data_IF_776693186206
#
_entry.id   IF_776693186206
#
_cell.length_a   1.000
_cell.length_b   1.000
_cell.length_c   1.000
_cell.angle_alpha   90.00
_cell.angle_beta   90.00
_cell.angle_gamma   90.00
#
_symmetry.space_group_name_H-M   'P 1'
#
loop_
_entity.id
_entity.type
_entity.pdbx_description
1 polymer ?
#
# COMPACT_ATOMS: atom_id res chain seq x y z
N UNK A 1 9.87 -13.70 1.20
CA UNK A 1 9.07 -13.08 0.13
C UNK A 1 7.92 -13.76 -0.22
N UNK A 2 6.88 -13.47 -0.39
CA UNK A 2 5.69 -14.14 -0.90
C UNK A 2 5.11 -13.83 -1.92
N UNK A 3 4.81 -14.49 -2.94
CA UNK A 3 4.65 -14.47 -4.46
C UNK A 3 3.65 -15.18 -4.56
N UNK A 4 2.48 -14.41 -4.85
CA UNK A 4 0.87 -15.30 -4.99
C UNK A 4 1.10 -15.02 -6.92
N UNK A 5 0.72 -16.63 -7.46
CA UNK A 5 0.72 -16.87 -9.07
C UNK A 5 -0.55 -17.14 -9.53
N UNK A 6 -0.56 -16.19 -10.60
CA UNK A 6 -2.02 -16.41 -11.48
C UNK A 6 -1.30 -16.83 -12.68
N UNK A 7 -1.87 -18.41 -13.41
CA UNK A 7 -1.81 -18.26 -14.76
C UNK A 7 -2.76 -19.41 -15.17
N UNK A 8 -3.54 -18.93 -16.16
CA UNK A 8 -4.48 -20.19 -17.67
C UNK A 8 -3.49 -21.64 -17.23
N UNK A 9 -1.97 -21.25 -17.30
CA UNK A 9 -1.42 -22.49 -17.76
C UNK A 9 -0.59 -23.43 -17.15
N UNK A 10 -1.44 -24.29 -16.61
CA UNK A 10 -0.13 -25.12 -15.61
C UNK A 10 0.73 -25.50 -15.67
N UNK A 11 1.43 -25.92 -16.57
CA UNK A 11 2.69 -25.96 -16.77
C UNK A 11 3.81 -24.93 -16.83
N UNK A 12 3.61 -23.28 -16.98
CA UNK A 12 3.66 -22.29 -16.67
C UNK A 12 4.32 -22.38 -15.09
N UNK A 13 2.74 -22.69 -14.14
CA UNK A 13 2.79 -22.67 -13.09
C UNK A 13 3.97 -23.24 -12.67
N UNK A 14 3.76 -24.94 -12.86
CA UNK A 14 4.64 -25.53 -12.29
C UNK A 14 6.11 -25.16 -12.56
N UNK A 15 6.65 -24.45 -13.63
CA UNK A 15 8.18 -24.48 -13.85
C UNK A 15 8.14 -23.07 -12.81
N UNK A 16 7.27 -21.92 -12.51
CA UNK A 16 7.88 -20.97 -11.83
C UNK A 16 7.37 -21.63 -10.51
N UNK A 17 6.58 -22.28 -9.80
CA UNK A 17 6.66 -22.48 -8.58
C UNK A 17 8.23 -23.38 -7.89
N UNK A 18 8.60 -24.71 -9.32
CA UNK A 18 9.88 -25.19 -9.20
C UNK A 18 10.81 -24.38 -9.22
N UNK A 19 10.73 -23.02 -10.10
CA UNK A 19 12.27 -22.12 -9.59
C UNK A 19 12.02 -21.34 -8.14
N UNK A 20 10.95 -21.17 -8.14
CA UNK A 20 11.04 -19.96 -6.65
C UNK A 20 11.23 -20.75 -5.35
N UNK A 21 10.87 -22.38 -5.39
CA UNK A 21 11.22 -23.39 -4.43
C UNK A 21 12.52 -23.65 -4.54
N UNK A 22 13.26 -23.30 -5.43
CA UNK A 22 14.79 -23.70 -5.82
C UNK A 22 15.77 -23.03 -5.00
N UNK A 23 15.00 -21.53 -4.80
CA UNK A 23 15.78 -20.38 -3.95
C UNK A 23 14.63 -19.72 -2.99
N UNK A 24 14.01 -20.65 -1.68
CA UNK A 24 13.29 -21.03 -0.65
C UNK A 24 12.35 -19.54 -0.69
N UNK A 25 12.01 -19.31 -1.93
CA UNK A 25 11.18 -18.42 -1.84
C UNK A 25 8.95 -18.57 -2.11
N UNK A 26 8.47 -18.52 -1.04
CA UNK A 26 7.24 -19.13 -0.88
C UNK A 26 6.29 -18.54 -1.58
N UNK A 27 5.37 -19.38 -2.24
CA UNK A 27 4.57 -19.25 -3.82
C UNK A 27 3.21 -19.55 -3.28
N UNK A 28 1.96 -18.93 -3.61
CA UNK A 28 0.89 -19.73 -3.35
C UNK A 28 0.26 -19.48 -4.82
N UNK A 29 -0.74 -20.77 -5.03
CA UNK A 29 -0.95 -20.39 -6.86
C UNK A 29 -2.82 -20.69 -6.98
N UNK A 30 -3.17 -19.04 -8.10
CA UNK A 30 -4.58 -19.13 -7.49
C UNK A 30 -4.79 -18.65 -9.14
N UNK A 31 -5.32 -19.40 -9.91
CA UNK A 31 -5.38 -19.70 -11.32
C UNK A 31 -6.82 -18.75 -11.19
N UNK A 32 -7.68 -18.28 -11.02
CA UNK A 32 -8.82 -17.43 -10.55
C UNK A 32 -8.53 -16.03 -10.36
N UNK A 33 -8.49 -15.25 -11.90
CA UNK A 33 -8.09 -13.52 -11.15
C UNK A 33 -8.82 -13.30 -10.07
N UNK A 34 -10.08 -13.20 -9.89
CA UNK A 34 -10.42 -13.00 -8.85
C UNK A 34 -10.39 -13.39 -7.13
N UNK A 35 -10.45 -14.29 -7.00
CA UNK A 35 -9.50 -15.19 -5.87
C UNK A 35 -8.50 -14.63 -5.89
N UNK A 36 -7.33 -14.83 -6.73
CA UNK A 36 -6.35 -13.84 -6.88
C UNK A 36 -5.94 -12.87 -6.37
N UNK A 37 -7.14 -11.99 -6.86
CA UNK A 37 -7.05 -10.54 -5.96
C UNK A 37 -7.16 -10.11 -5.02
N UNK A 38 -8.57 -11.33 -4.20
CA UNK A 38 -8.91 -11.56 -3.14
C UNK A 38 -7.40 -11.81 -2.04
N UNK A 39 -6.61 -12.40 -2.45
CA UNK A 39 -5.44 -13.50 -2.00
C UNK A 39 -4.01 -12.02 -1.32
N UNK A 40 -4.27 -11.18 -2.97
CA UNK A 40 -3.09 -10.11 -2.92
C UNK A 40 -3.84 -9.26 -1.95
N UNK A 41 -5.27 -9.24 -1.83
CA UNK A 41 -5.67 -7.90 -1.01
C UNK A 41 -5.24 -8.33 0.48
N UNK A 42 -5.67 -9.77 1.02
CA UNK A 42 -5.87 -10.26 2.20
C UNK A 42 -4.01 -10.04 2.62
N UNK A 43 -3.02 -10.38 1.93
CA UNK A 43 -1.59 -9.98 1.88
C UNK A 43 -1.01 -9.17 1.26
N UNK A 44 -1.31 -7.94 1.94
CA UNK A 44 -0.34 -6.80 1.10
C UNK A 44 1.28 -6.60 1.04
N UNK A 45 1.52 -7.95 1.72
CA UNK A 45 3.42 -7.79 1.35
C UNK A 45 3.56 -8.77 0.62
N UNK A 46 2.48 -9.42 -0.10
CA UNK A 46 2.67 -10.27 -1.16
C UNK A 46 2.96 -9.97 -2.78
N UNK A 47 3.75 -10.24 -3.29
CA UNK A 47 4.49 -9.90 -4.36
C UNK A 47 3.28 -10.78 -5.64
N UNK A 48 2.13 -9.90 -6.65
CA UNK A 48 1.53 -10.38 -7.71
C UNK A 48 2.01 -11.25 -8.87
N UNK A 49 2.63 -12.21 -9.05
CA UNK A 49 2.80 -12.55 -10.20
C UNK A 49 1.80 -13.56 -11.21
N UNK A 50 1.73 -12.84 -12.50
CA UNK A 50 0.53 -13.24 -13.18
C UNK A 50 1.34 -13.31 -15.03
N UNK A 51 0.51 -14.27 -15.69
CA UNK A 51 0.69 -14.57 -16.89
C UNK A 51 -0.48 -14.32 -17.64
N UNK A 52 0.04 -13.15 -18.88
CA UNK A 52 -1.14 -13.03 -19.52
C UNK A 52 -0.63 -12.95 -21.12
N UNK A 53 -1.62 -13.62 -21.97
CA UNK A 53 -1.59 -13.97 -23.27
C UNK A 53 -1.32 -12.93 -24.34
N UNK A 54 -1.46 -11.22 -23.73
CA UNK A 54 -1.17 -10.15 -24.35
C UNK A 54 -1.31 -8.91 -23.35
N UNK A 55 -0.30 -8.07 -23.94
CA UNK A 55 -0.33 -6.73 -23.34
C UNK A 55 -1.54 -5.83 -22.89
N UNK A 56 -2.82 -6.38 -23.63
CA UNK A 56 -4.41 -5.35 -23.32
C UNK A 56 -4.73 -6.69 -22.37
N UNK A 57 -4.76 -7.95 -21.90
CA UNK A 57 -4.89 -8.95 -21.54
C UNK A 57 -4.72 -8.41 -19.99
N UNK A 58 -3.01 -8.00 -20.27
CA UNK A 58 -2.13 -7.85 -18.88
C UNK A 58 -2.64 -6.36 -18.29
N UNK A 59 -3.17 -5.22 -19.05
CA UNK A 59 -3.26 -4.17 -18.56
C UNK A 59 -5.10 -3.67 -18.00
N UNK A 60 -5.73 -5.12 -18.39
CA UNK A 60 -7.16 -5.18 -17.96
C UNK A 60 -6.97 -6.05 -16.87
N UNK A 61 -5.79 -6.42 -16.39
CA UNK A 61 -5.82 -7.59 -15.66
C UNK A 61 -5.44 -6.81 -14.37
N UNK A 62 -4.65 -6.00 -14.73
CA UNK A 62 -4.13 -4.75 -13.81
C UNK A 62 -5.35 -3.44 -13.11
N UNK A 63 -5.81 -2.91 -14.50
CA UNK A 63 -6.91 -2.19 -13.81
C UNK A 63 -7.74 -3.21 -13.04
N UNK A 64 -8.54 -3.71 -13.66
CA UNK A 64 -9.42 -4.44 -12.55
C UNK A 64 -8.75 -4.54 -11.02
N UNK A 65 -7.52 -5.15 -10.81
CA UNK A 65 -6.91 -5.36 -9.37
C UNK A 65 -6.62 -4.09 -8.62
N UNK A 66 -6.01 -2.39 -9.34
CA UNK A 66 -6.07 -1.69 -8.79
C UNK A 66 -7.53 -0.70 -8.50
N UNK A 67 -8.53 -1.23 -9.52
CA UNK A 67 -9.94 -0.77 -9.33
C UNK A 67 -10.53 -1.55 -7.63
N UNK A 68 -9.91 -2.82 -7.66
CA UNK A 68 -10.43 -3.48 -6.55
C UNK A 68 -9.56 -3.38 -5.07
N UNK A 69 -8.61 -2.02 -5.45
CA UNK A 69 -8.06 -1.58 -4.27
C UNK A 69 -6.58 -2.55 -3.65
N UNK A 70 -6.12 -3.28 -4.67
CA UNK A 70 -5.26 -4.15 -4.99
C UNK A 70 -3.97 -3.19 -4.75
N UNK A 71 -3.04 -3.33 -3.84
CA UNK A 71 -2.15 -2.27 -3.82
C UNK A 71 -0.63 -2.96 -4.18
N UNK A 72 -0.38 -4.24 -4.06
CA UNK A 72 0.69 -5.33 -3.88
C UNK A 72 1.36 -4.95 -5.26
N UNK A 73 2.88 -5.48 -5.27
CA UNK A 73 3.66 -5.15 -6.60
C UNK A 73 2.97 -5.73 -7.50
N UNK A 74 2.89 -5.80 -8.69
CA UNK A 74 2.20 -6.77 -9.77
C UNK A 74 3.35 -6.79 -10.77
N UNK A 75 3.97 -7.93 -10.83
CA UNK A 75 4.90 -8.54 -12.22
C UNK A 75 4.02 -9.49 -12.95
N UNK A 76 4.07 -8.55 -13.77
CA UNK A 76 3.13 -9.52 -15.45
C UNK A 76 4.27 -10.13 -16.19
N UNK A 77 4.03 -11.33 -16.24
CA UNK A 77 4.66 -12.21 -17.06
C UNK A 77 3.63 -11.81 -18.26
N UNK A 78 4.02 -12.06 -20.20
CA UNK A 78 3.30 -11.29 -21.44
C UNK A 78 3.99 -12.58 -21.83
N UNK A 79 2.70 -13.30 -22.49
CA UNK A 79 3.76 -14.11 -23.48
C UNK A 79 4.26 -13.82 -24.98
N UNK A 80 5.44 -13.88 -25.25
CA UNK A 80 6.66 -13.54 -26.35
C UNK A 80 5.95 -13.59 -27.72
N UNK A 81 4.64 -14.62 -27.79
CA UNK A 81 4.77 -14.80 -28.93
C UNK A 81 3.26 -14.01 -29.48
N UNK A 82 3.21 -12.81 -28.63
CA UNK A 82 1.64 -11.78 -28.84
C UNK A 82 2.14 -10.96 -29.88
N UNK A 83 1.81 -10.85 -30.99
CA UNK A 83 1.39 -9.92 -31.93
C UNK A 83 1.87 -8.62 -31.67
N UNK A 84 1.81 -8.04 -30.38
CA UNK A 84 2.00 -6.67 -29.99
C UNK A 84 3.33 -6.59 -28.80
N UNK A 85 3.75 -7.58 -29.26
CA UNK A 85 5.57 -7.96 -28.04
C UNK A 85 6.31 -6.80 -28.24
N UNK A 86 6.32 -6.07 -27.18
CA UNK A 86 8.04 -5.21 -27.42
C UNK A 86 7.38 -3.91 -26.89
N UNK A 87 8.47 -2.72 -27.07
CA UNK A 87 8.20 -1.40 -26.02
C UNK A 87 7.01 -1.26 -25.95
N UNK A 88 5.98 -0.92 -27.63
CA UNK A 88 4.60 -0.42 -27.09
C UNK A 88 3.78 -1.34 -26.23
N UNK A 89 3.64 -2.56 -26.69
CA UNK A 89 3.27 -3.40 -25.34
C UNK A 89 3.12 -3.44 -24.34
N UNK A 90 4.69 -3.30 -23.27
CA UNK A 90 4.95 -3.20 -22.09
C UNK A 90 4.55 -1.71 -21.39
N UNK A 91 4.91 -1.17 -22.35
CA UNK A 91 4.32 0.45 -22.11
C UNK A 91 2.56 -0.03 -21.33
N UNK A 92 1.85 -0.40 -22.20
CA UNK A 92 0.66 -0.38 -21.99
C UNK A 92 0.10 -1.56 -20.53
N UNK A 93 0.75 -1.89 -20.06
CA UNK A 93 0.75 -3.03 -19.21
C UNK A 93 1.40 -1.83 -17.76
N UNK A 94 2.50 -1.17 -17.77
CA UNK A 94 3.75 -0.54 -17.12
C UNK A 94 2.47 0.54 -16.93
N UNK A 95 1.62 1.27 -17.69
CA UNK A 95 0.90 2.45 -17.81
C UNK A 95 -0.71 2.08 -16.57
N UNK A 96 -1.01 1.01 -17.11
CA UNK A 96 -2.03 0.27 -16.64
C UNK A 96 -1.91 0.00 -14.75
N UNK A 97 -0.31 -0.29 -14.18
CA UNK A 97 -0.06 -0.42 -13.09
C UNK A 97 0.48 -1.30 -12.82
N UNK A 98 1.44 -2.22 -13.57
CA UNK A 98 2.51 -2.98 -13.25
C UNK A 98 3.58 -2.09 -13.16
N UNK A 99 4.16 -3.02 -11.96
CA UNK A 99 5.52 -2.59 -11.58
C UNK A 99 6.61 -3.69 -11.99
N UNK A 100 6.65 -4.16 -12.58
CA UNK A 100 7.36 -4.84 -13.83
C UNK A 100 6.67 -6.02 -14.67
N UNK A 101 7.08 -5.79 -16.34
CA UNK A 101 6.94 -6.40 -17.58
C UNK A 101 7.89 -7.35 -18.47
N UNK A 102 7.93 -8.16 -17.75
CA UNK A 102 8.56 -9.15 -18.92
C UNK A 102 7.89 -10.01 -19.68
N UNK A 103 8.80 -10.72 -20.83
CA UNK A 103 8.57 -11.48 -21.58
C UNK A 103 8.80 -13.05 -21.16
N UNK A 104 7.40 -13.89 -21.41
CA UNK A 104 7.50 -15.15 -20.95
C UNK A 104 7.88 -16.06 -22.27
N UNK A 105 8.97 -16.95 -22.23
CA UNK A 105 9.54 -17.37 -21.33
C UNK A 105 10.59 -16.27 -20.58
N UNK A 106 11.33 -16.55 -19.09
CA UNK A 106 11.96 -16.01 -18.88
C UNK A 106 13.00 -16.27 -18.16
N UNK A 107 14.00 -16.26 -18.00
CA UNK A 107 15.40 -16.67 -17.83
C UNK A 107 15.19 -16.70 -15.65
N UNK A 108 15.48 -17.62 -15.43
CA UNK A 108 15.26 -17.69 -13.79
C UNK A 108 15.81 -17.03 -13.33
N UNK A 109 17.19 -17.04 -13.37
CA UNK A 109 18.05 -15.64 -12.14
C UNK A 109 17.79 -14.23 -12.96
N UNK A 110 16.97 -13.93 -14.05
CA UNK A 110 16.73 -12.31 -13.99
C UNK A 110 15.22 -12.55 -13.41
N UNK A 111 14.22 -13.59 -13.68
CA UNK A 111 13.25 -13.47 -12.57
C UNK A 111 13.28 -13.37 -10.99
N UNK A 112 14.06 -14.34 -10.78
CA UNK A 112 14.07 -14.03 -8.90
C UNK A 112 14.96 -12.69 -8.80
N UNK A 113 15.87 -11.55 -9.67
CA UNK A 113 16.45 -10.87 -9.36
C UNK A 113 15.52 -9.36 -9.27
N UNK A 114 14.80 -9.91 -10.54
CA UNK A 114 13.49 -8.53 -10.58
C UNK A 114 12.18 -8.69 -9.11
N UNK A 115 12.15 -10.12 -8.87
CA UNK A 115 11.22 -10.12 -7.65
C UNK A 115 12.07 -9.56 -6.61
N UNK A 116 13.46 -9.82 -6.56
CA UNK A 116 14.00 -8.96 -5.20
C UNK A 116 14.40 -7.58 -5.33
N UNK A 117 14.02 -7.06 -6.56
CA UNK A 117 14.07 -5.57 -6.84
C UNK A 117 12.83 -4.95 -6.77
N UNK A 118 11.62 -6.07 -7.14
CA UNK A 118 10.48 -4.90 -6.28
C UNK A 118 10.07 -5.23 -4.68
N UNK A 119 10.80 -6.20 -4.08
CA UNK A 119 10.26 -6.24 -3.09
C UNK A 119 11.35 -5.45 -2.02
N UNK A 120 12.34 -4.60 -2.54
CA UNK A 120 13.13 -3.27 -1.61
C UNK A 120 12.84 -2.24 -2.30
N UNK A 121 11.75 -2.02 -3.80
CA UNK A 121 10.28 -0.83 -3.76
C UNK A 121 9.53 -1.05 -2.50
N UNK A 122 9.09 -1.97 -2.22
CA UNK A 122 8.16 -2.00 -1.34
C UNK A 122 8.13 -1.74 -0.26
N UNK A 123 9.69 -2.38 0.44
CA UNK A 123 10.35 -2.07 1.62
C UNK A 123 10.91 -0.54 2.04
N UNK A 124 11.57 0.07 0.50
CA UNK A 124 11.88 1.48 0.77
C UNK A 124 11.07 2.64 0.56
N UNK A 125 10.19 2.34 0.15
CA UNK A 125 8.20 3.17 -0.05
C UNK A 125 7.92 3.30 1.38
N UNK A 126 8.00 2.26 1.90
CA UNK A 126 7.10 2.45 3.16
C UNK A 126 7.74 2.28 4.49
N UNK A 127 8.04 3.42 5.48
CA UNK A 127 8.84 3.42 6.48
C UNK A 127 8.58 2.26 7.31
N UNK A 128 9.74 1.34 7.63
CA UNK A 128 9.36 0.37 8.18
C UNK A 128 8.85 0.37 9.98
N UNK A 129 9.15 1.32 10.62
CA UNK A 129 8.50 1.91 11.48
C UNK A 129 8.95 3.32 11.28
N UNK A 130 7.84 4.19 12.01
CA UNK A 130 7.62 5.46 12.83
C UNK A 130 7.42 5.99 13.59
N UNK A 131 8.36 6.37 14.52
CA UNK A 131 8.53 6.64 15.54
C UNK A 131 7.65 7.80 15.91
N UNK A 132 6.88 7.47 16.77
CA UNK A 132 5.88 8.63 17.47
C UNK A 132 5.79 8.48 19.07
N UNK A 133 5.68 9.81 19.41
CA UNK A 133 6.03 10.49 21.01
C UNK A 133 4.75 9.16 21.85
N UNK A 134 5.58 8.13 22.68
CA UNK A 134 5.23 6.92 23.89
C UNK A 134 4.45 6.09 22.61
N UNK A 135 4.87 5.85 21.15
CA UNK A 135 4.05 4.29 20.20
C UNK A 135 4.80 4.65 18.96
N UNK A 136 5.17 2.97 18.61
CA UNK A 136 5.64 3.30 17.28
C UNK A 136 4.12 2.77 16.65
N UNK A 137 4.43 3.65 15.22
CA UNK A 137 3.55 3.15 13.93
C UNK A 137 4.41 2.28 13.23
N UNK A 138 3.35 0.73 12.63
CA UNK A 138 4.37 0.04 11.67
C UNK A 138 3.26 0.39 10.94
N UNK A 139 3.53 0.74 9.45
CA UNK A 139 2.95 0.96 8.55
C UNK A 139 2.32 -0.24 7.65
N UNK A 140 3.18 -1.11 7.87
CA UNK A 140 3.31 -2.70 7.00
C UNK A 140 1.61 -3.00 7.84
N UNK A 141 1.60 -3.00 8.87
CA UNK A 141 0.73 -3.84 9.78
C UNK A 141 -0.64 -3.47 10.04
N UNK A 142 -0.24 -2.04 9.79
CA UNK A 142 -1.43 -0.46 10.73
C UNK A 142 -1.09 -0.84 11.93
N UNK A 143 -0.63 -1.29 12.40
CA UNK A 143 -0.02 -0.93 14.39
C UNK A 143 0.37 -0.47 14.69
N UNK A 144 -0.32 0.41 15.55
CA UNK A 144 0.23 1.46 16.62
C UNK A 144 0.42 0.88 18.04
N UNK A 145 1.71 0.43 18.38
CA UNK A 145 2.83 -0.26 19.35
C UNK A 145 3.15 1.16 20.55
N UNK A 146 2.17 1.11 21.67
CA UNK A 146 2.20 2.30 22.32
C UNK A 146 2.86 1.33 23.74
N UNK A 147 3.42 2.10 24.88
CA UNK A 147 3.78 1.44 25.85
C UNK A 147 2.58 1.42 26.70
N UNK A 148 1.61 1.67 26.51
CA UNK A 148 -0.02 1.17 27.00
C UNK A 148 -0.64 0.27 26.41
N UNK A 149 -1.24 0.38 25.25
CA UNK A 149 -1.48 -0.21 24.09
C UNK A 149 -1.59 -0.72 22.98
N UNK A 150 -1.39 -1.87 22.33
CA UNK A 150 -1.48 -2.11 20.43
C UNK A 150 -2.65 -1.69 20.30
N UNK A 151 -2.95 -1.06 19.25
CA UNK A 151 -4.03 -0.86 18.48
C UNK A 151 -4.04 -0.75 16.95
N UNK A 152 -5.01 -1.27 16.57
CA UNK A 152 -4.74 -1.55 14.91
C UNK A 152 -5.71 -0.10 15.14
N UNK A 153 -5.03 -0.02 13.37
CA UNK A 153 -5.00 1.37 12.80
C UNK A 153 -6.18 0.70 11.73
N UNK A 154 -7.13 1.27 10.59
CA UNK A 154 -7.54 0.79 9.54
C UNK A 154 -6.65 0.92 8.16
N UNK A 155 -6.70 0.58 7.41
CA UNK A 155 -5.67 1.12 6.29
C UNK A 155 -5.67 2.93 5.99
N UNK A 156 -7.07 3.09 5.99
CA UNK A 156 -7.50 4.43 5.73
C UNK A 156 -6.91 5.77 6.58
N UNK A 157 -6.61 5.24 8.35
CA UNK A 157 -6.22 5.81 9.14
C UNK A 157 -4.77 5.98 9.21
N UNK A 158 -4.02 4.49 8.65
CA UNK A 158 -2.56 4.36 8.65
C UNK A 158 -2.25 4.83 7.36
N UNK A 159 -2.88 4.94 6.22
CA UNK A 159 -2.05 5.57 5.27
C UNK A 159 -2.12 7.41 5.62
N UNK A 160 -3.23 8.16 6.19
CA UNK A 160 -3.34 9.23 6.65
C UNK A 160 -2.22 9.33 7.78
N UNK A 161 -1.86 8.40 8.29
CA UNK A 161 -1.05 9.04 9.69
C UNK A 161 0.44 8.77 9.40
N UNK A 162 0.48 7.98 8.32
CA UNK A 162 2.18 7.80 7.51
C UNK A 162 1.86 9.53 6.90
N UNK A 163 1.07 9.54 5.73
CA UNK A 163 1.21 10.96 5.26
C UNK A 163 1.69 12.31 6.19
N UNK A 164 1.04 12.37 7.50
CA UNK A 164 1.33 12.87 8.20
C UNK A 164 2.38 13.16 8.91
N UNK A 165 2.67 12.25 9.18
CA UNK A 165 4.04 11.60 10.29
C UNK A 165 5.76 11.79 9.10
N UNK A 166 5.10 11.46 7.82
CA UNK A 166 6.28 11.42 6.71
C UNK A 166 6.68 13.11 6.90
N UNK A 167 6.20 14.24 6.77
CA UNK A 167 6.58 15.63 7.22
C UNK A 167 5.65 16.28 8.56
N UNK A 168 6.80 15.92 9.22
CA UNK A 168 6.61 16.44 10.75
C UNK A 168 6.73 18.32 10.86
N UNK A 169 5.78 18.75 11.70
CA UNK A 169 5.12 20.25 11.72
C UNK A 169 4.89 21.15 10.36
N UNK A 170 4.95 20.39 9.38
CA UNK A 170 4.24 21.01 8.44
C UNK A 170 2.78 20.80 8.28
N UNK A 171 2.29 22.01 7.73
CA UNK A 171 0.57 22.17 7.67
C UNK A 171 -0.12 21.14 6.15
N UNK A 172 -0.68 20.65 6.83
CA UNK A 172 -1.52 19.81 5.56
C UNK A 172 -2.60 20.14 5.16
N UNK A 173 -3.25 20.81 4.26
CA UNK A 173 -4.52 21.20 4.06
C UNK A 173 -5.45 19.81 3.63
N UNK A 174 -7.36 19.96 4.16
CA UNK A 174 -7.85 18.71 3.66
C UNK A 174 -7.94 18.47 2.66
N UNK A 175 -7.58 19.41 1.49
CA UNK A 175 -7.43 18.94 -0.27
C UNK A 175 -6.17 18.30 -0.52
N UNK A 176 -5.20 18.50 0.48
CA UNK A 176 -4.09 17.66 -0.27
C UNK A 176 -4.00 15.68 0.71
N UNK A 177 -4.51 16.02 2.02
CA UNK A 177 -4.86 14.98 2.35
C UNK A 177 -6.04 13.98 1.64
N UNK A 178 -6.99 14.28 1.44
CA UNK A 178 -7.72 13.76 0.06
C UNK A 178 -6.53 12.95 -1.04
N UNK A 179 -5.96 14.03 -1.38
CA UNK A 179 -5.28 13.65 -2.60
C UNK A 179 -4.41 12.50 -2.04
N UNK A 180 -3.50 12.53 -1.10
CA UNK A 180 -2.76 11.50 -0.64
C UNK A 180 -4.08 10.34 -0.13
N UNK A 181 -4.91 10.55 0.46
CA UNK A 181 -5.81 9.31 0.76
C UNK A 181 -6.70 8.45 -0.42
N UNK A 182 -6.42 9.30 -1.81
CA UNK A 182 -7.57 8.85 -2.88
C UNK A 182 -7.20 8.77 -3.75
N UNK A 183 -6.15 9.07 -4.19
CA UNK A 183 -5.06 9.91 -5.16
C UNK A 183 -6.01 10.31 -6.62
N UNK A 184 -6.75 10.85 -6.42
CA UNK A 184 -7.53 12.14 -7.00
C UNK A 184 -8.99 11.44 -7.60
N UNK A 185 -9.40 10.10 -7.03
CA UNK A 185 -10.92 9.42 -7.21
C UNK A 185 -12.08 10.47 -6.30
N UNK A 186 -13.25 10.44 -7.28
CA UNK A 186 -13.42 11.63 -7.28
C UNK A 186 -14.69 11.62 -5.95
N UNK A 187 -14.77 10.64 -5.07
CA UNK A 187 -16.47 9.96 -4.55
C UNK A 187 -15.99 10.41 -2.89
N UNK A 188 -15.21 10.76 -2.44
CA UNK A 188 -15.17 11.57 -0.61
C UNK A 188 -15.00 12.77 -0.80
N UNK A 189 -15.99 12.89 0.38
CA UNK A 189 -16.53 14.29 1.33
C UNK A 189 -15.03 14.60 1.82
N UNK A 190 -14.57 16.10 2.10
CA UNK A 190 -14.16 16.43 2.50
C UNK A 190 -14.22 16.15 4.23
N UNK A 191 -15.17 15.97 4.53
CA UNK A 191 -15.56 16.01 6.33
C UNK A 191 -15.39 14.42 6.62
N UNK A 192 -14.81 13.37 5.62
CA UNK A 192 -13.73 12.64 6.34
C UNK A 192 -12.75 12.15 6.67
N UNK A 193 -11.91 13.55 6.66
CA UNK A 193 -10.64 14.10 7.25
C UNK A 193 -10.88 14.07 8.37
N UNK A 194 -12.11 15.50 9.04
CA UNK A 194 -11.90 15.45 10.42
C UNK A 194 -12.26 14.33 11.22
N UNK A 195 -13.05 13.27 10.44
CA UNK A 195 -13.61 12.03 11.32
C UNK A 195 -12.52 10.78 11.31
N UNK A 196 -11.29 10.98 10.44
CA UNK A 196 -10.33 10.24 10.52
C UNK A 196 -9.13 10.89 11.62
N UNK A 197 -9.39 12.44 11.58
CA UNK A 197 -8.53 13.11 12.99
C UNK A 197 -9.11 13.03 13.92
N UNK A 198 -10.29 12.61 14.10
CA UNK A 198 -10.70 12.55 15.17
C UNK A 198 -10.66 11.16 15.92
N UNK A 199 -11.06 10.38 15.01
CA UNK A 199 -10.50 8.66 14.89
C UNK A 199 -8.89 8.56 15.59
N UNK A 200 -8.02 8.89 15.01
CA UNK A 200 -6.38 8.44 15.30
C UNK A 200 -6.18 9.77 16.72
N UNK A 201 -6.71 10.66 16.57
CA UNK A 201 -6.34 11.15 17.79
C UNK A 201 -7.01 9.87 19.61
N UNK A 202 -7.75 9.09 19.28
CA UNK A 202 -8.71 8.62 19.98
C UNK A 202 -7.55 7.35 20.29
N UNK A 203 -7.11 6.55 19.02
CA UNK A 203 -6.41 5.83 19.25
C UNK A 203 -4.90 5.47 19.65
N UNK A 204 -4.65 6.91 19.39
CA UNK A 204 -3.44 7.55 19.80
C UNK A 204 -3.17 7.84 21.34
N UNK A 205 -3.99 8.61 21.57
CA UNK A 205 -4.21 8.31 22.99
C UNK A 205 -4.90 7.29 23.67
N UNK A 206 -5.27 6.15 23.08
CA UNK A 206 -5.29 4.87 23.72
C UNK A 206 -4.40 3.85 24.01
N UNK A 207 -2.91 4.32 22.95
CA UNK A 207 -2.07 3.34 22.74
C UNK A 207 -0.83 4.20 23.57
N UNK A 208 -0.99 5.33 23.78
CA UNK A 208 0.10 6.42 24.48
C UNK A 208 -0.48 6.97 26.00
N UNK A 209 -1.30 6.51 26.35
CA UNK A 209 -2.34 7.01 27.57
C UNK A 209 -2.45 8.28 27.69
N UNK A 210 -2.82 9.14 26.55
CA UNK A 210 -3.32 10.31 26.38
C UNK A 210 -2.40 11.19 25.85
N UNK A 211 -1.35 10.72 25.19
CA UNK A 211 -0.52 11.98 24.31
C UNK A 211 -1.37 11.76 23.01
N UNK A 212 -1.41 13.62 22.41
CA UNK A 212 -1.58 13.74 21.00
C UNK A 212 -0.41 14.39 20.33
N UNK A 213 -0.69 14.24 19.03
CA UNK A 213 0.20 13.89 18.11
C UNK A 213 -0.17 14.62 16.52
N UNK A 214 -1.60 15.28 16.83
CA UNK A 214 -2.44 16.25 15.80
C UNK A 214 -2.75 17.14 16.51
N UNK A 215 -1.95 18.31 15.37
CA UNK A 215 -2.70 19.81 15.93
C UNK A 215 -3.69 20.24 14.59
N UNK A 216 -4.90 20.63 15.31
CA UNK A 216 -5.56 21.60 14.49
C UNK A 216 -5.32 22.68 14.09
N UNK A 217 -4.62 23.17 13.18
CA UNK A 217 -4.12 24.75 12.50
C UNK A 217 -5.36 25.19 11.72
N UNK A 218 -6.08 25.92 12.46
CA UNK A 218 -7.85 26.18 12.25
C UNK A 218 -7.38 27.28 10.97
N UNK A 219 -8.07 26.67 9.64
CA UNK A 219 -8.76 27.41 8.82
C UNK A 219 -7.50 27.16 7.32
N UNK A 220 -6.63 25.95 7.87
CA UNK A 220 -5.54 25.51 6.93
C UNK A 220 -5.72 24.01 6.67
N UNK A 221 -5.30 23.31 8.44
CA UNK A 221 -5.37 21.83 7.81
C UNK A 221 -5.29 21.13 9.47
N UNK A 222 -4.35 20.35 9.30
CA UNK A 222 -4.11 19.66 10.57
C UNK A 222 -1.97 19.74 9.90
N UNK A 223 -1.43 19.50 11.54
CA UNK A 223 -0.26 19.46 11.38
C UNK A 223 0.35 18.09 12.58
N UNK A 224 1.31 17.20 11.83
CA UNK A 224 1.75 16.33 12.75
C UNK A 224 2.94 17.05 13.86
N UNK A 225 2.84 16.51 14.76
CA UNK A 225 3.81 17.32 16.09
C UNK A 225 4.93 15.90 16.45
N UNK A 226 5.98 15.84 16.44
CA UNK A 226 6.67 14.43 16.52
C UNK A 226 7.33 14.48 18.04
N UNK A 227 7.20 16.11 18.86
CA UNK A 227 7.40 15.50 20.16
C UNK A 227 6.52 16.02 20.84
N UNK A 228 5.12 15.49 20.52
CA UNK A 228 3.87 15.78 20.98
C UNK A 228 3.44 17.04 20.65
N UNK A 229 2.16 16.69 21.14
CA UNK A 229 0.97 18.19 21.70
C UNK A 229 0.27 18.10 22.20
N UNK A 230 0.25 19.29 23.36
CA UNK A 230 -0.92 19.81 24.32
C UNK A 230 -2.44 20.57 23.79
N UNK A 231 -3.45 20.07 23.50
CA UNK A 231 -4.49 20.91 23.10
C UNK A 231 -4.96 21.60 24.01
N UNK A 232 -5.28 22.62 23.56
CA UNK A 232 -6.14 23.60 24.40
C UNK A 232 -8.18 23.52 24.47
N UNK A 233 -8.31 23.49 25.31
CA UNK A 233 -9.67 23.29 25.49
C UNK A 233 -10.52 24.26 26.08
N UNK A 234 -11.84 24.48 25.59
CA UNK A 234 -13.19 25.41 25.99
C UNK A 234 -13.68 24.67 27.00
N UNK A 235 -14.01 25.39 27.67
CA UNK A 235 -15.14 25.18 29.16
C UNK A 235 -15.83 23.91 28.69
N UNK A 236 -16.45 23.85 28.09
CA UNK A 236 -17.58 22.61 27.42
C UNK A 236 -16.39 21.96 26.75
N UNK A 237 -15.33 21.43 26.83
CA UNK A 237 -14.50 20.39 26.55
C UNK A 237 -14.11 20.03 24.72
N UNK A 238 -14.47 21.11 24.32
CA UNK A 238 -14.15 21.32 22.85
C UNK A 238 -12.70 22.02 22.39
N UNK A 239 -11.79 21.60 21.58
CA UNK A 239 -10.53 22.00 21.31
C UNK A 239 -10.92 23.05 20.55
N UNK A 240 -10.39 24.21 20.93
CA UNK A 240 -9.76 25.41 21.18
C UNK A 240 -8.40 25.80 20.14
N UNK A 241 -8.36 26.79 19.35
CA UNK A 241 -7.37 27.25 18.28
C UNK A 241 -5.88 27.50 20.05
N UNK A 242 -5.08 27.09 19.64
CA UNK A 242 -3.33 26.89 20.18
C UNK A 242 -2.86 28.64 19.86
#
# INVERSE_FOLDING_TARGET
MHVLICSPNPSVTIQIEATLEAVDIACEVEPAPQEFGSLLFRDPDAIGLFLALGPESAAKMCRDLRMGDVRNPLFALIDEQSIVFGAPGRAVALNAGADDVQPWPIDVTELVSRLFALQRRQRDGNPSIIQLPGCILKPATGELVGDVAHVHLTHQETVFLTTLASRPGAVMTKPMLMLALYNGRDEAQLKIVDVLICKLRKKIAAATGGLDVLETVWGQGVRFIAEGYQPSFSAFGQRVPG
#
